data_IF_886434111600
#
_entry.id   IF_886434111600
#
_cell.length_a   1.000
_cell.length_b   1.000
_cell.length_c   1.000
_cell.angle_alpha   90.00
_cell.angle_beta   90.00
_cell.angle_gamma   90.00
#
_symmetry.space_group_name_H-M   'P 1'
#
loop_
_entity.id
_entity.type
_entity.pdbx_description
1 polymer ?
#
# COMPACT_ATOMS: atom_id res chain seq x y z
N UNK A 1 -5.69 -8.45 57.37
CA UNK A 1 -4.70 -7.74 57.79
C UNK A 1 -3.48 -8.25 56.36
N UNK A 2 -3.13 -7.39 56.07
CA UNK A 2 -1.57 -6.07 56.12
C UNK A 2 -2.07 -6.11 54.66
N UNK A 3 -1.56 -4.72 54.86
CA UNK A 3 -1.55 -3.20 53.66
C UNK A 3 -0.07 -3.50 53.16
N UNK A 4 -0.26 -3.90 52.13
CA UNK A 4 1.43 -3.27 51.61
C UNK A 4 1.33 -2.15 50.65
N UNK A 5 0.98 -0.71 50.84
CA UNK A 5 1.33 0.31 50.03
C UNK A 5 3.37 0.20 49.16
N UNK A 6 2.86 -0.05 48.20
CA UNK A 6 4.40 0.33 47.29
C UNK A 6 4.04 1.47 46.42
N UNK A 7 5.17 2.74 47.13
CA UNK A 7 5.94 3.78 46.89
C UNK A 7 6.07 3.87 45.49
N UNK A 8 5.42 4.73 44.95
CA UNK A 8 6.33 5.27 43.53
C UNK A 8 7.59 6.42 43.93
N UNK A 9 8.40 5.83 43.38
CA UNK A 9 9.77 7.47 43.10
C UNK A 9 9.53 8.02 42.19
N UNK A 10 8.81 9.57 42.66
CA UNK A 10 9.00 10.73 42.19
C UNK A 10 10.86 10.97 41.68
N UNK A 11 11.24 11.48 40.13
CA UNK A 11 11.89 11.50 39.25
C UNK A 11 11.63 13.31 39.08
N UNK A 12 12.58 14.26 40.19
CA UNK A 12 12.81 15.54 39.39
C UNK A 12 13.66 15.78 39.27
N UNK A 13 14.29 15.83 37.74
CA UNK A 13 15.05 16.80 37.24
C UNK A 13 15.05 17.75 36.40
N UNK A 14 14.77 18.65 37.26
CA UNK A 14 15.40 20.16 36.15
C UNK A 14 16.70 20.67 35.69
N UNK A 15 17.26 20.41 34.49
CA UNK A 15 18.08 20.79 34.15
C UNK A 15 18.21 22.20 33.48
N UNK A 16 18.48 22.97 34.49
CA UNK A 16 19.01 24.54 34.69
C UNK A 16 20.07 24.78 33.17
N UNK A 17 19.81 24.92 32.42
CA UNK A 17 20.65 26.00 31.37
C UNK A 17 21.13 27.17 31.43
N UNK A 18 22.43 27.48 32.17
CA UNK A 18 23.06 28.53 32.12
C UNK A 18 23.83 29.25 30.88
N UNK A 19 22.90 30.10 30.42
CA UNK A 19 23.19 31.27 29.29
C UNK A 19 24.64 32.24 29.75
N UNK A 20 25.64 31.80 29.76
CA UNK A 20 26.71 32.81 29.49
C UNK A 20 27.13 33.16 27.87
N UNK A 21 27.72 34.25 27.68
CA UNK A 21 28.36 35.13 27.63
C UNK A 21 28.01 35.89 25.79
N UNK A 22 27.79 36.51 25.55
CA UNK A 22 28.29 37.78 24.84
C UNK A 22 29.41 37.54 24.37
N UNK A 23 29.72 37.26 22.51
CA UNK A 23 30.62 37.56 22.15
C UNK A 23 30.16 38.92 21.16
N UNK A 24 31.02 40.48 20.92
CA UNK A 24 30.76 41.45 20.30
C UNK A 24 31.49 41.11 19.15
N UNK A 25 31.23 40.69 17.80
CA UNK A 25 31.66 41.04 16.65
C UNK A 25 32.41 42.16 16.21
N UNK A 26 33.78 42.52 16.20
CA UNK A 26 34.20 43.54 15.62
C UNK A 26 33.57 43.43 14.33
N UNK A 27 33.31 44.89 13.88
CA UNK A 27 32.96 45.45 12.46
C UNK A 27 34.18 45.75 12.04
N UNK A 28 34.65 44.74 10.52
CA UNK A 28 35.74 45.36 9.46
C UNK A 28 35.71 44.48 8.17
N UNK A 29 35.67 45.44 6.94
CA UNK A 29 35.92 45.35 5.79
C UNK A 29 34.23 45.20 4.96
N UNK A 30 33.87 45.92 4.10
CA UNK A 30 33.15 46.45 3.23
C UNK A 30 34.12 45.50 2.13
N UNK A 31 33.12 44.38 1.82
CA UNK A 31 33.61 43.69 0.62
C UNK A 31 32.42 43.77 -0.07
N UNK A 32 32.92 44.60 -1.16
CA UNK A 32 31.64 45.28 -2.64
C UNK A 32 31.42 43.71 -3.35
N UNK A 33 29.86 43.07 -3.13
CA UNK A 33 29.71 42.12 -4.00
C UNK A 33 30.08 42.49 -5.26
N UNK A 34 30.93 41.97 -5.93
CA UNK A 34 30.92 41.35 -7.31
C UNK A 34 29.63 41.18 -7.79
N UNK A 35 29.25 41.46 -8.30
CA UNK A 35 27.76 41.68 -9.80
C UNK A 35 28.37 39.95 -10.23
N UNK A 36 28.03 38.74 -9.81
CA UNK A 36 27.56 37.85 -10.90
C UNK A 36 26.37 37.97 -11.41
N UNK A 37 27.21 37.81 -12.90
CA UNK A 37 26.50 37.66 -13.72
C UNK A 37 25.19 36.32 -13.36
N UNK A 38 24.05 37.01 -13.44
CA UNK A 38 22.72 36.06 -13.36
C UNK A 38 22.87 34.88 -14.76
N UNK A 39 23.64 33.55 -14.50
CA UNK A 39 23.34 32.84 -15.43
C UNK A 39 22.20 32.87 -15.58
N UNK A 40 21.08 32.52 -16.43
CA UNK A 40 19.66 32.67 -17.11
C UNK A 40 19.66 31.02 -16.68
N UNK A 41 18.77 30.18 -15.80
CA UNK A 41 18.69 28.89 -15.54
C UNK A 41 18.38 28.73 -17.30
N UNK A 42 19.62 27.56 -17.74
CA UNK A 42 19.06 26.92 -18.90
C UNK A 42 18.12 26.60 -18.40
N UNK A 43 16.62 26.29 -19.42
CA UNK A 43 15.20 25.19 -19.56
C UNK A 43 16.05 23.91 -20.50
N UNK A 44 15.78 23.00 -19.53
CA UNK A 44 15.99 22.11 -19.49
C UNK A 44 14.70 21.23 -21.40
N UNK A 45 15.33 20.95 -22.02
CA UNK A 45 14.74 20.66 -23.13
C UNK A 45 13.76 19.81 -22.95
N UNK A 46 11.96 20.51 -23.52
CA UNK A 46 10.83 19.87 -23.29
C UNK A 46 11.13 18.79 -23.97
N UNK A 47 11.10 17.34 -23.41
CA UNK A 47 10.80 16.18 -24.01
C UNK A 47 9.76 15.66 -24.48
N UNK A 48 9.05 16.09 -25.55
CA UNK A 48 7.46 15.63 -25.79
C UNK A 48 7.90 13.96 -25.96
N UNK A 49 6.97 12.89 -25.25
CA UNK A 49 6.86 11.68 -25.70
C UNK A 49 5.83 11.37 -26.44
N UNK A 50 6.02 10.47 -27.67
CA UNK A 50 5.03 9.74 -28.67
C UNK A 50 4.08 8.73 -27.52
N UNK A 51 4.02 8.40 -26.39
CA UNK A 51 3.51 7.41 -25.85
C UNK A 51 3.28 8.51 -24.38
N UNK A 52 2.04 7.98 -23.65
CA UNK A 52 1.97 8.37 -22.01
C UNK A 52 3.01 7.22 -21.61
N UNK A 53 3.62 7.98 -20.57
CA UNK A 53 5.02 6.79 -19.62
C UNK A 53 4.36 7.24 -18.68
N UNK A 54 2.97 7.66 -18.46
CA UNK A 54 2.24 7.91 -17.17
C UNK A 54 1.22 6.86 -17.32
N UNK A 55 0.73 6.07 -15.82
CA UNK A 55 -0.49 5.63 -15.78
C UNK A 55 -1.42 6.51 -15.34
N UNK A 56 -2.63 6.26 -16.14
CA UNK A 56 -3.76 7.22 -16.22
C UNK A 56 -4.90 6.19 -15.19
N UNK A 57 -5.99 6.95 -14.73
CA UNK A 57 -7.06 6.35 -14.16
C UNK A 57 -7.72 5.25 -14.65
N UNK A 58 -7.21 5.41 -16.25
CA UNK A 58 -8.01 4.25 -17.13
C UNK A 58 -7.79 3.31 -17.56
N UNK A 59 -6.23 3.05 -17.12
CA UNK A 59 -5.52 2.11 -17.77
C UNK A 59 -5.50 0.58 -16.51
N UNK A 60 -6.49 0.47 -17.05
CA UNK A 60 -7.08 -0.89 -16.11
C UNK A 60 -6.82 -1.91 -16.42
N UNK A 61 -6.90 -3.35 -15.98
CA UNK A 61 -7.41 -4.73 -16.04
C UNK A 61 -8.24 -5.89 -15.45
N UNK A 62 -8.46 -6.45 -16.10
CA UNK A 62 -9.77 -7.46 -15.56
C UNK A 62 -9.62 -8.82 -15.06
N UNK A 63 -9.63 -9.27 -13.77
CA UNK A 63 -9.38 -10.42 -13.62
C UNK A 63 -11.06 -11.36 -13.39
N UNK A 64 -10.81 -12.60 -13.78
CA UNK A 64 -12.20 -13.35 -12.99
C UNK A 64 -11.68 -14.54 -12.63
N UNK A 65 -12.52 -14.70 -11.94
CA UNK A 65 -12.52 -16.06 -11.38
C UNK A 65 -13.76 -16.86 -11.23
N UNK A 66 -14.43 -18.19 -11.39
CA UNK A 66 -14.66 -19.34 -11.56
C UNK A 66 -14.81 -20.19 -10.35
N UNK A 67 -15.86 -20.13 -9.37
CA UNK A 67 -16.53 -20.91 -8.04
C UNK A 67 -17.77 -21.31 -8.20
N UNK A 68 -18.20 -21.99 -7.44
CA UNK A 68 -18.91 -22.75 -7.02
C UNK A 68 -19.06 -23.23 -5.89
N UNK A 69 -20.44 -23.80 -4.98
CA UNK A 69 -20.51 -24.28 -3.46
C UNK A 69 -20.68 -25.99 -3.89
N UNK A 70 -19.73 -26.74 -3.12
CA UNK A 70 -20.14 -27.98 -3.34
C UNK A 70 -21.66 -27.87 -2.15
N UNK A 71 -21.89 -29.72 -2.24
CA UNK A 71 -23.42 -30.27 -1.65
C UNK A 71 -23.17 -29.89 -0.01
N UNK A 72 -21.60 -29.51 0.68
CA UNK A 72 -21.52 -28.78 1.67
C UNK A 72 -22.14 -27.42 2.00
N UNK A 73 -21.76 -27.03 0.99
CA UNK A 73 -21.65 -25.28 0.72
C UNK A 73 -20.48 -24.70 1.27
N UNK A 74 -19.73 -25.60 0.69
CA UNK A 74 -18.09 -25.02 0.38
C UNK A 74 -17.59 -24.08 -0.79
N UNK A 75 -16.93 -23.41 -0.68
CA UNK A 75 -16.47 -22.55 -2.11
C UNK A 75 -15.63 -23.62 -2.62
N UNK A 76 -15.55 -23.83 -3.78
CA UNK A 76 -14.68 -24.51 -4.80
C UNK A 76 -14.23 -23.60 -6.03
N UNK A 77 -13.08 -23.60 -6.18
CA UNK A 77 -12.38 -22.18 -7.16
C UNK A 77 -11.54 -22.83 -8.32
N UNK A 78 -11.87 -22.80 -9.31
CA UNK A 78 -11.10 -23.25 -10.15
C UNK A 78 -9.66 -23.16 -10.64
N UNK A 79 -8.93 -24.14 -10.88
CA UNK A 79 -7.40 -23.82 -10.75
C UNK A 79 -6.84 -23.92 -9.04
N UNK A 80 -7.88 -23.78 -8.39
CA UNK A 80 -7.59 -24.36 -6.77
C UNK A 80 -8.04 -25.68 -6.07
N UNK A 81 -8.82 -26.12 -6.56
CA UNK A 81 -9.38 -27.00 -5.45
C UNK A 81 -9.81 -28.02 -6.96
N UNK A 82 -8.99 -29.40 -6.54
CA UNK A 82 -9.09 -30.70 -7.64
C UNK A 82 -11.00 -31.14 -7.74
N UNK A 83 -11.39 -30.76 -6.39
CA UNK A 83 -12.86 -31.32 -6.82
C UNK A 83 -13.82 -30.01 -7.49
N UNK A 84 -13.61 -29.19 -7.77
CA UNK A 84 -13.90 -27.71 -8.57
C UNK A 84 -14.71 -28.88 -9.77
N UNK A 85 -15.81 -28.67 -10.68
CA UNK A 85 -16.17 -29.35 -11.46
C UNK A 85 -16.62 -28.19 -12.44
N UNK A 86 -16.06 -28.10 -13.81
CA UNK A 86 -16.07 -26.95 -14.73
C UNK A 86 -17.45 -27.19 -15.97
N UNK A 87 -18.07 -28.49 -15.71
CA UNK A 87 -19.36 -28.51 -16.41
C UNK A 87 -20.47 -28.35 -14.91
N UNK A 88 -20.15 -27.88 -14.02
CA UNK A 88 -21.25 -27.24 -13.23
C UNK A 88 -22.02 -26.39 -13.26
N UNK A 89 -23.47 -26.41 -13.44
CA UNK A 89 -24.46 -25.28 -13.91
C UNK A 89 -24.48 -24.23 -13.10
N UNK A 90 -24.11 -24.32 -11.97
CA UNK A 90 -24.04 -23.38 -11.14
C UNK A 90 -22.75 -22.50 -10.46
N UNK A 91 -22.03 -22.38 -11.97
CA UNK A 91 -20.68 -21.68 -11.38
C UNK A 91 -21.16 -20.27 -11.86
N UNK A 92 -20.45 -19.70 -10.90
CA UNK A 92 -20.46 -17.92 -10.64
C UNK A 92 -19.01 -17.78 -11.40
N UNK A 93 -19.56 -16.88 -12.28
CA UNK A 93 -18.05 -16.05 -12.03
C UNK A 93 -18.06 -14.52 -11.88
N UNK A 94 -17.14 -14.34 -11.04
CA UNK A 94 -16.85 -13.45 -10.07
C UNK A 94 -15.65 -12.46 -11.05
N UNK A 95 -16.05 -11.32 -11.83
CA UNK A 95 -15.27 -10.68 -12.57
C UNK A 95 -14.81 -9.18 -12.04
N UNK A 96 -13.89 -8.98 -11.84
CA UNK A 96 -13.11 -7.59 -11.02
C UNK A 96 -12.05 -7.10 -11.68
N UNK A 97 -12.19 -5.33 -11.75
CA UNK A 97 -11.51 -4.59 -12.57
C UNK A 97 -10.30 -3.70 -11.38
N UNK A 98 -9.32 -4.02 -11.97
CA UNK A 98 -8.32 -3.40 -10.92
C UNK A 98 -7.43 -2.50 -12.15
N UNK A 99 -7.21 -1.41 -11.38
CA UNK A 99 -6.02 -0.38 -11.70
C UNK A 99 -4.34 -0.48 -11.93
N UNK A 100 -3.99 -0.54 -13.02
CA UNK A 100 -2.17 -0.45 -12.89
C UNK A 100 -1.90 0.21 -11.98
N UNK A 101 -1.00 -0.01 -11.19
CA UNK A 101 -0.31 0.66 -9.82
C UNK A 101 0.46 1.68 -10.32
N UNK A 102 0.25 3.08 -9.76
CA UNK A 102 1.13 4.18 -10.00
C UNK A 102 1.93 4.29 -8.40
N UNK A 103 3.16 5.12 -8.79
CA UNK A 103 3.88 4.85 -7.59
C UNK A 103 3.15 5.69 -6.32
N UNK A 104 2.43 6.59 -6.41
CA UNK A 104 1.56 6.80 -5.28
C UNK A 104 0.96 5.59 -4.79
N UNK A 105 0.28 4.86 -5.49
CA UNK A 105 -0.56 3.69 -4.87
C UNK A 105 0.37 2.76 -4.18
N UNK A 106 1.80 2.73 -4.87
CA UNK A 106 2.94 1.40 -4.28
C UNK A 106 2.98 1.85 -3.04
N UNK A 107 3.23 3.71 -2.37
CA UNK A 107 3.49 4.07 -1.45
C UNK A 107 2.37 3.81 -0.50
N UNK A 108 0.54 4.00 -0.88
CA UNK A 108 -0.45 3.82 -0.41
C UNK A 108 -0.70 2.17 0.43
N UNK A 109 -0.08 1.26 -0.70
CA UNK A 109 -0.31 -0.10 -0.59
C UNK A 109 1.01 -0.44 0.73
N UNK A 110 2.02 0.19 1.08
CA UNK A 110 2.68 0.00 1.78
C UNK A 110 2.25 0.60 2.89
N UNK A 111 1.71 1.74 3.09
CA UNK A 111 0.84 2.30 4.27
C UNK A 111 -0.05 1.51 4.79
N UNK A 112 -0.68 0.98 3.94
CA UNK A 112 -2.25 0.03 4.43
C UNK A 112 -1.58 -1.20 4.95
N UNK A 113 -0.45 -2.10 4.58
CA UNK A 113 0.08 -3.41 4.44
C UNK A 113 0.28 -2.42 6.11
N UNK A 114 1.16 -1.70 6.54
CA UNK A 114 1.52 -1.43 8.04
C UNK A 114 0.27 -1.39 8.97
N UNK A 115 -1.00 -0.75 8.39
CA UNK A 115 -2.20 -0.40 9.31
C UNK A 115 -2.61 -2.62 9.69
N UNK A 116 -2.46 -3.46 8.60
CA UNK A 116 -2.91 -4.98 9.01
C UNK A 116 -1.66 -5.72 9.87
N UNK A 117 -0.49 -5.46 9.45
CA UNK A 117 0.33 -6.04 10.28
C UNK A 117 1.61 -5.04 10.56
N UNK A 118 1.59 -4.43 11.69
CA UNK A 118 3.03 -2.89 11.72
C UNK A 118 4.26 -3.73 12.21
N UNK A 119 4.32 -5.30 11.68
CA UNK A 119 5.64 -5.78 11.87
C UNK A 119 6.84 -5.54 11.12
N UNK A 120 7.78 -5.34 11.51
CA UNK A 120 9.23 -5.54 9.61
C UNK A 120 9.42 -6.69 9.37
N UNK A 121 8.37 -7.89 9.62
CA UNK A 121 8.89 -9.52 9.76
C UNK A 121 8.71 -9.38 8.04
N UNK A 122 9.53 -10.20 7.72
CA UNK A 122 8.50 -10.53 6.19
C UNK A 122 8.25 -12.29 6.22
N UNK A 123 7.38 -12.35 7.53
CA UNK A 123 6.91 -13.67 7.36
C UNK A 123 5.56 -13.92 6.64
N UNK A 124 4.70 -15.26 6.50
CA UNK A 124 3.48 -15.42 5.62
C UNK A 124 2.00 -14.08 6.09
N UNK A 125 2.18 -13.99 7.38
CA UNK A 125 1.01 -12.81 7.88
C UNK A 125 1.51 -11.37 7.41
N UNK A 126 2.48 -10.82 6.95
CA UNK A 126 3.14 -9.80 6.31
C UNK A 126 2.97 -9.80 4.91
N UNK A 127 3.33 -10.95 4.60
CA UNK A 127 2.81 -11.16 2.67
C UNK A 127 1.51 -10.92 2.85
N UNK A 128 0.79 -11.88 3.58
CA UNK A 128 -0.73 -11.79 3.45
C UNK A 128 -1.55 -9.96 3.79
N UNK A 129 -0.95 -9.59 4.20
CA UNK A 129 -1.00 -8.25 4.68
C UNK A 129 -0.97 -7.23 3.55
N UNK A 130 0.39 -7.58 2.84
CA UNK A 130 0.60 -6.97 1.58
C UNK A 130 -0.39 -7.24 0.65
N UNK A 131 -0.52 -8.45 0.47
CA UNK A 131 -1.42 -8.99 -0.53
C UNK A 131 -3.03 -8.35 -0.39
N UNK A 132 -3.44 -8.17 0.46
CA UNK A 132 -4.65 -7.37 0.95
C UNK A 132 -4.62 -5.73 1.05
N UNK A 133 -3.91 -5.36 1.39
CA UNK A 133 -3.61 -3.54 1.04
C UNK A 133 -3.42 -3.82 -0.80
N UNK A 134 -2.56 -4.30 -1.54
CA UNK A 134 -2.76 -4.42 -2.79
C UNK A 134 -3.88 -4.12 -3.45
N UNK A 135 -5.17 -5.55 -3.63
CA UNK A 135 -6.27 -5.81 -3.37
C UNK A 135 -7.15 -4.19 -3.43
N UNK A 136 -7.22 -4.17 -2.28
CA UNK A 136 -7.92 -3.09 -1.51
C UNK A 136 -7.34 -1.97 -2.35
N UNK A 137 -6.42 -1.21 -3.04
CA UNK A 137 -6.20 -0.01 -3.02
C UNK A 137 -6.38 0.03 -4.73
N UNK A 138 -5.92 -0.91 -5.17
CA UNK A 138 -6.29 -1.05 -6.98
C UNK A 138 -7.49 -1.50 -7.52
N UNK A 139 -8.51 -2.31 -6.62
CA UNK A 139 -9.76 -2.98 -6.84
C UNK A 139 -10.84 -1.53 -7.15
N UNK A 140 -11.36 -1.16 -8.63
CA UNK A 140 -12.02 -0.60 -9.05
C UNK A 140 -13.39 -1.19 -9.04
N UNK A 141 -13.58 -2.13 -9.50
CA UNK A 141 -15.15 -2.07 -9.40
C UNK A 141 -15.35 -3.97 -9.67
N UNK A 142 -16.60 -4.53 -9.58
CA UNK A 142 -16.94 -5.93 -9.64
C UNK A 142 -18.03 -6.46 -10.08
N UNK A 143 -18.49 -7.13 -10.09
CA UNK A 143 -19.99 -7.65 -10.49
C UNK A 143 -20.73 -8.44 -9.36
N UNK A 144 -20.01 -8.30 -8.28
CA UNK A 144 -20.78 -8.95 -6.80
C UNK A 144 -22.11 -7.26 -6.69
N UNK A 145 -23.17 -8.08 -5.93
CA UNK A 145 -24.27 -7.38 -5.61
C UNK A 145 -23.69 -6.01 -4.50
N UNK A 146 -22.77 -6.61 -4.14
CA UNK A 146 -21.78 -5.79 -3.06
C UNK A 146 -21.47 -4.52 -3.64
N UNK A 147 -21.50 -3.23 -3.26
CA UNK A 147 -20.42 -2.24 -3.49
C UNK A 147 -18.95 -2.55 -3.18
N UNK A 148 -17.80 -2.12 -3.64
CA UNK A 148 -16.68 -2.12 -3.40
C UNK A 148 -16.07 -1.44 -2.49
N UNK A 149 -16.21 -1.86 -1.47
CA UNK A 149 -15.41 -1.55 0.05
C UNK A 149 -14.76 -2.13 0.66
N UNK A 150 -13.80 -2.04 1.88
CA UNK A 150 -12.54 -2.77 2.60
C UNK A 150 -13.45 -3.88 3.37
N UNK A 151 -15.05 -3.57 3.59
CA UNK A 151 -15.42 -4.72 4.47
C UNK A 151 -16.03 -6.11 3.85
N UNK A 152 -16.88 -5.69 2.88
CA UNK A 152 -17.19 -6.60 1.46
C UNK A 152 -16.06 -7.46 0.86
N UNK A 153 -14.70 -6.76 0.74
CA UNK A 153 -13.41 -7.93 0.56
C UNK A 153 -13.27 -8.57 1.47
N UNK A 154 -12.65 -8.16 2.81
CA UNK A 154 -12.45 -8.87 3.74
C UNK A 154 -13.62 -9.83 3.59
N UNK A 155 -14.88 -9.87 3.82
CA UNK A 155 -16.12 -10.89 3.78
C UNK A 155 -16.06 -11.64 2.16
N UNK A 156 -14.82 -12.08 1.51
CA UNK A 156 -14.64 -12.46 0.35
C UNK A 156 -14.07 -14.22 0.91
N UNK A 157 -14.48 -15.43 0.44
CA UNK A 157 -13.39 -16.38 0.66
C UNK A 157 -12.63 -16.42 0.48
N UNK A 158 -11.56 -17.29 1.85
CA UNK A 158 -10.02 -17.12 1.82
C UNK A 158 -9.65 -17.69 0.46
N UNK A 159 -10.71 -18.17 -0.14
CA UNK A 159 -10.36 -18.98 -1.52
C UNK A 159 -9.91 -17.91 -2.50
N UNK A 160 -11.48 -17.79 -2.86
CA UNK A 160 -11.20 -16.02 -3.61
C UNK A 160 -10.57 -15.44 -3.84
N UNK A 161 -10.29 -14.68 -2.37
CA UNK A 161 -9.03 -13.86 -2.07
C UNK A 161 -7.63 -14.19 -3.10
N UNK A 162 -7.31 -15.58 -2.78
CA UNK A 162 -5.95 -16.37 -2.64
C UNK A 162 -5.83 -16.25 -4.58
N UNK A 163 -7.37 -16.43 -5.27
CA UNK A 163 -6.89 -16.61 -6.51
C UNK A 163 -6.94 -15.44 -7.33
N UNK A 164 -7.95 -14.54 -6.78
CA UNK A 164 -7.26 -12.76 -6.85
C UNK A 164 -6.01 -12.46 -7.10
N UNK A 165 -5.55 -12.63 -5.54
CA UNK A 165 -4.12 -12.25 -5.40
C UNK A 165 -3.08 -12.86 -6.26
N UNK A 166 -3.32 -14.29 -6.36
CA UNK A 166 -2.12 -15.08 -7.53
C UNK A 166 -2.09 -14.35 -9.27
N UNK A 167 -4.02 -14.11 -9.45
CA UNK A 167 -3.53 -13.21 -11.05
C UNK A 167 -3.94 -12.01 -11.02
N UNK A 168 -3.55 -11.01 -9.93
CA UNK A 168 -2.88 -9.34 -9.74
C UNK A 168 -1.96 -9.52 -9.50
N UNK A 169 -1.19 -11.15 -8.85
CA UNK A 169 0.72 -10.63 -9.01
C UNK A 169 0.87 -11.27 -10.53
N UNK A 170 0.00 -12.44 -11.26
CA UNK A 170 0.93 -12.72 -12.74
C UNK A 170 0.57 -11.47 -13.36
N UNK A 171 -0.49 -10.78 -13.31
CA UNK A 171 -0.59 -9.16 -13.98
C UNK A 171 0.03 -8.64 -14.05
N UNK A 172 0.51 -8.43 -12.77
CA UNK A 172 1.64 -7.14 -12.38
C UNK A 172 3.04 -7.94 -12.96
N UNK A 173 3.32 -8.65 -13.26
CA UNK A 173 4.87 -9.40 -12.67
C UNK A 173 5.16 -9.68 -10.81
N UNK A 174 6.40 -10.63 -10.71
CA UNK A 174 6.63 -10.83 -9.40
C UNK A 174 7.64 -9.36 -9.04
N UNK A 175 7.67 -8.97 -9.31
CA UNK A 175 8.87 -7.55 -9.40
C UNK A 175 8.28 -6.23 -9.04
N UNK A 176 6.92 -6.31 -9.72
CA UNK A 176 6.26 -4.62 -10.08
C UNK A 176 5.90 -3.81 -8.53
N UNK A 177 6.40 -4.39 -7.52
CA UNK A 177 6.13 -3.89 -5.87
C UNK A 177 7.31 -4.53 -4.99
N UNK A 178 8.20 -4.40 -4.98
CA UNK A 178 9.47 -4.18 -3.84
C UNK A 178 9.62 -3.13 -3.24
#
# INVERSE_FOLDING_TARGET
>A
MSDKEEKQPEVKDEVKLEVKDEVKPEVKDEIKPEVKDEVEPEELPKITLKSSIFITEDDVFDISVRCHNDDKGRVLVEGQDEEFDPENEAIDEIKMVFKYPSQGDSELILRTKKIFDPSEDTDLRSFMALEFARIIILIRDWNLEEEVNRDNIFSLSTKIVKSVTEAVREELGTEAII
#
